data_IF_036837968574
#
_entry.id   IF_036837968574
#
_cell.length_a   1.000
_cell.length_b   1.000
_cell.length_c   1.000
_cell.angle_alpha   90.00
_cell.angle_beta   90.00
_cell.angle_gamma   90.00
#
_symmetry.space_group_name_H-M   'P 1'
#
loop_
_entity.id
_entity.type
_entity.pdbx_description
1 polymer ?
#
# COMPACT_ATOMS: atom_id res chain seq x y z
N UNK A 1 -3.81 7.51 8.96
CA UNK A 1 -2.41 6.50 7.94
C UNK A 1 -3.25 6.44 6.62
N UNK A 2 -2.17 6.82 5.99
CA UNK A 2 -2.92 5.93 4.55
C UNK A 2 -1.20 4.80 3.61
N UNK A 3 -1.71 4.04 3.22
CA UNK A 3 -1.02 2.93 2.41
C UNK A 3 -2.08 2.49 1.15
N UNK A 4 -0.80 2.10 0.18
CA UNK A 4 -1.54 1.72 -1.12
C UNK A 4 -1.60 0.12 -1.02
N UNK A 5 -2.66 -0.68 -1.46
CA UNK A 5 -2.61 -1.88 -1.51
C UNK A 5 -2.78 -2.66 -3.36
N UNK A 6 -2.59 -3.67 -3.36
CA UNK A 6 -2.87 -4.46 -4.68
C UNK A 6 -4.83 -4.74 -4.37
N UNK A 7 -5.58 -4.18 -5.95
CA UNK A 7 -7.06 -4.49 -5.19
C UNK A 7 -7.19 -6.24 -5.80
N UNK A 8 -8.00 -6.54 -4.60
CA UNK A 8 -7.98 -7.87 -4.07
C UNK A 8 -8.69 -8.56 -2.91
N UNK A 9 -8.49 -9.51 -2.34
CA UNK A 9 -9.16 -10.29 -1.10
C UNK A 9 -8.67 -8.97 0.22
N UNK A 10 -7.73 -8.56 0.09
CA UNK A 10 -7.43 -7.57 0.99
C UNK A 10 -8.81 -6.49 1.49
N UNK A 11 -8.97 -5.76 0.14
CA UNK A 11 -9.96 -5.07 -0.10
C UNK A 11 -11.26 -4.94 -0.30
N UNK A 12 -11.57 -6.50 -0.42
CA UNK A 12 -12.61 -6.80 -0.04
C UNK A 12 -13.06 -7.21 1.16
N UNK A 13 -12.18 -7.69 1.91
CA UNK A 13 -12.30 -8.04 3.40
C UNK A 13 -12.48 -6.80 4.29
N UNK A 14 -11.27 -5.40 3.67
CA UNK A 14 -11.59 -4.13 4.37
C UNK A 14 -12.87 -3.50 4.31
N UNK A 15 -13.13 -3.48 3.19
CA UNK A 15 -14.87 -2.97 2.91
C UNK A 15 -16.11 -4.01 3.36
N UNK A 16 -15.79 -5.01 3.31
CA UNK A 16 -16.69 -5.50 4.26
C UNK A 16 -16.49 -5.55 5.96
N UNK A 17 -15.46 -5.51 6.62
CA UNK A 17 -15.43 -5.20 7.76
C UNK A 17 -14.16 -4.51 8.20
N UNK A 18 -14.88 -2.85 8.05
CA UNK A 18 -13.96 -1.85 8.38
C UNK A 18 -12.92 -1.73 9.40
N UNK A 19 -13.09 -2.87 11.03
CA UNK A 19 -12.21 -2.96 11.66
C UNK A 19 -11.22 -3.14 11.66
N UNK A 20 -9.57 -2.41 11.63
CA UNK A 20 -8.63 -2.87 11.66
C UNK A 20 -7.52 -3.11 12.47
N UNK A 21 -6.94 -3.47 12.99
CA UNK A 21 -5.40 -3.27 14.05
C UNK A 21 -4.69 -3.07 13.43
N UNK A 22 -3.75 -2.09 13.54
CA UNK A 22 -2.30 -2.08 12.79
C UNK A 22 -1.11 -2.27 14.07
N UNK A 23 0.38 -3.22 13.33
CA UNK A 23 0.91 -2.98 14.08
C UNK A 23 2.43 -3.06 13.11
N UNK A 24 3.40 -2.06 13.63
CA UNK A 24 4.63 -2.20 13.19
C UNK A 24 5.32 -2.86 12.69
N UNK A 25 5.67 -3.07 11.47
CA UNK A 25 6.52 -4.98 10.88
C UNK A 25 7.41 -4.35 10.03
N UNK A 26 8.59 -5.28 10.14
CA UNK A 26 9.44 -5.00 9.34
C UNK A 26 8.89 -5.66 7.49
N UNK A 27 9.81 -5.25 6.62
CA UNK A 27 9.33 -5.49 5.21
C UNK A 27 9.11 -7.13 4.81
N UNK A 28 9.47 -7.65 5.85
CA UNK A 28 8.41 -9.75 5.24
C UNK A 28 7.42 -9.34 6.16
N UNK A 29 6.71 -8.08 6.75
CA UNK A 29 5.68 -8.70 7.70
C UNK A 29 5.64 -9.32 9.31
N UNK A 30 6.72 -9.10 9.51
CA UNK A 30 6.81 -9.69 11.20
C UNK A 30 6.39 -8.60 11.60
N UNK A 31 5.76 -8.50 12.79
CA UNK A 31 6.19 -7.43 13.44
C UNK A 31 6.94 -7.42 14.48
N UNK A 32 7.00 -5.98 15.33
CA UNK A 32 8.36 -6.25 16.45
C UNK A 32 7.83 -6.56 17.31
N UNK A 33 8.19 -7.59 18.61
CA UNK A 33 7.89 -7.91 19.94
C UNK A 33 7.38 -7.11 20.51
N UNK A 34 8.07 -5.81 20.43
CA UNK A 34 7.47 -4.73 21.39
C UNK A 34 5.95 -3.62 20.48
N UNK A 35 5.75 -4.01 19.87
CA UNK A 35 5.40 -3.41 18.34
C UNK A 35 3.43 -3.16 19.02
N UNK A 36 3.06 -2.13 19.48
CA UNK A 36 1.75 -2.04 20.13
C UNK A 36 1.04 -2.08 19.09
N UNK A 37 0.16 -2.95 19.76
CA UNK A 37 -1.61 -2.91 18.18
C UNK A 37 -2.42 -1.28 18.70
N UNK A 38 -2.27 -0.97 17.31
CA UNK A 38 -3.41 0.02 17.36
C UNK A 38 -4.85 0.06 16.58
N UNK A 39 -5.77 0.28 17.29
CA UNK A 39 -7.00 -0.11 16.70
C UNK A 39 -7.30 1.28 15.58
N UNK A 40 -8.31 0.89 14.58
CA UNK A 40 -8.55 1.58 13.71
C UNK A 40 -9.39 1.65 12.79
N UNK A 41 -10.22 2.34 11.97
CA UNK A 41 -10.96 1.80 10.62
C UNK A 41 -10.57 2.33 9.65
N UNK A 42 -10.59 1.70 8.76
CA UNK A 42 -10.34 1.49 7.68
C UNK A 42 -11.63 1.59 6.29
N UNK A 43 -10.78 2.36 5.56
CA UNK A 43 -11.41 3.69 4.58
C UNK A 43 -11.13 2.89 2.97
N UNK A 44 -11.22 2.71 1.93
CA UNK A 44 -10.78 2.84 0.94
C UNK A 44 -11.27 4.06 0.13
N UNK A 45 -10.46 4.98 -0.63
CA UNK A 45 -10.21 6.44 -0.92
C UNK A 45 -10.14 5.81 -2.31
N UNK A 46 -11.51 7.32 -3.12
CA UNK A 46 -10.99 7.24 -4.53
C UNK A 46 -11.11 8.37 -5.38
N UNK A 47 -11.52 8.96 -6.15
CA UNK A 47 -11.36 10.29 -6.90
C UNK A 47 -9.87 10.99 -6.51
N UNK A 48 -10.48 12.23 -6.68
CA UNK A 48 -9.57 13.19 -6.04
C UNK A 48 -8.72 13.09 -4.31
N UNK A 49 -9.21 12.03 -3.33
CA UNK A 49 -9.10 12.12 -2.47
C UNK A 49 -7.90 10.76 -2.46
N UNK A 50 -8.00 9.81 -2.95
CA UNK A 50 -7.23 8.62 -3.52
C UNK A 50 -5.83 9.07 -4.09
N UNK A 51 -5.55 10.25 -4.91
CA UNK A 51 -4.90 10.70 -5.32
C UNK A 51 -4.18 11.70 -4.93
N UNK A 52 -4.68 12.76 -3.92
CA UNK A 52 -3.86 13.62 -2.95
C UNK A 52 -3.17 12.79 -1.86
N UNK A 53 -3.63 11.37 -1.61
CA UNK A 53 -3.35 10.51 -0.65
C UNK A 53 -2.04 10.11 -1.46
N UNK A 54 -2.07 9.52 -2.70
CA UNK A 54 -0.93 9.14 -3.86
C UNK A 54 0.18 10.15 -4.16
N UNK A 55 -0.14 11.25 -3.97
CA UNK A 55 0.90 12.10 -4.15
C UNK A 55 1.64 12.21 -2.39
N UNK A 56 0.58 12.18 -1.72
CA UNK A 56 1.06 12.78 -0.18
C UNK A 56 2.27 11.45 0.54
N UNK A 57 2.07 9.83 -0.28
CA UNK A 57 2.99 9.06 -0.12
C UNK A 57 4.61 8.89 -1.47
N UNK A 58 4.01 9.95 -2.49
CA UNK A 58 5.34 9.90 -3.49
C UNK A 58 6.26 11.02 -2.77
N UNK A 59 5.68 11.78 -2.26
CA UNK A 59 6.10 12.65 -1.83
C UNK A 59 7.11 12.41 -0.58
N UNK A 60 6.51 11.69 0.36
CA UNK A 60 7.24 10.65 1.73
C UNK A 60 8.61 9.86 1.50
N UNK A 61 8.24 9.08 0.15
CA UNK A 61 9.41 7.72 -0.12
C UNK A 61 9.96 7.85 -1.24
N UNK A 62 9.74 9.33 -1.85
CA UNK A 62 10.10 9.69 -3.49
C UNK A 62 9.82 8.20 -4.49
N UNK A 63 11.26 8.49 -5.43
CA UNK A 63 11.60 7.09 -6.32
C UNK A 63 10.92 6.10 -5.61
N UNK A 64 11.30 5.28 -4.47
CA UNK A 64 11.26 4.14 -4.14
C UNK A 64 9.77 3.73 -4.18
N UNK A 65 9.08 4.64 -3.96
CA UNK A 65 7.50 4.16 -4.16
C UNK A 65 6.44 3.26 -4.83
N UNK A 66 7.48 3.32 -6.18
CA UNK A 66 7.03 3.37 -7.21
C UNK A 66 7.66 1.83 -7.78
N UNK A 67 9.25 1.77 -7.56
CA UNK A 67 10.63 0.87 -8.10
C UNK A 67 10.55 -0.19 -7.18
N UNK A 68 10.35 -0.03 -5.95
CA UNK A 68 10.53 -0.93 -4.87
C UNK A 68 9.32 -2.59 -5.15
N UNK A 69 8.22 -2.01 -5.77
CA UNK A 69 7.45 -3.17 -5.84
C UNK A 69 7.83 -4.27 -7.35
N UNK A 70 8.66 -3.31 -7.74
CA UNK A 70 9.01 -3.93 -9.18
C UNK A 70 10.15 -5.36 -9.20
N UNK A 71 10.74 -4.72 -8.14
CA UNK A 71 12.58 -5.29 -7.55
C UNK A 71 11.17 -7.06 -7.15
N UNK A 72 12.62 -7.86 -7.59
CA UNK A 72 12.57 -9.16 -6.66
C UNK A 72 13.45 -8.77 -5.52
N UNK A 73 12.79 -9.14 -4.09
CA UNK A 73 13.38 -8.80 -3.14
C UNK A 73 13.41 -9.99 -2.48
N UNK A 74 14.68 -10.72 -2.15
CA UNK A 74 14.41 -11.26 -1.15
C UNK A 74 13.58 -12.08 0.11
N UNK A 75 12.40 -12.54 0.14
CA UNK A 75 11.81 -13.09 1.60
C UNK A 75 10.25 -12.09 1.23
N UNK A 76 9.96 -11.27 0.34
CA UNK A 76 9.20 -10.21 -0.24
C UNK A 76 8.65 -11.30 -1.70
N UNK A 77 6.86 -11.24 -1.54
CA UNK A 77 6.16 -11.34 -1.88
C UNK A 77 5.79 -10.20 -3.15
N UNK A 78 6.76 -10.01 -4.18
CA UNK A 78 5.96 -9.09 -5.41
C UNK A 78 5.56 -9.46 -6.31
N UNK A 79 4.24 -8.90 -6.36
CA UNK A 79 3.09 -9.45 -7.32
C UNK A 79 3.55 -8.78 -8.67
N UNK A 80 4.41 -7.98 -8.83
CA UNK A 80 4.78 -7.31 -10.11
C UNK A 80 6.23 -7.46 -10.60
N UNK A 81 7.13 -8.28 -9.93
CA UNK A 81 8.42 -8.33 -10.67
C UNK A 81 8.41 -9.33 -11.28
N UNK A 82 7.64 -9.85 -11.69
CA UNK A 82 7.55 -11.37 -13.20
C UNK A 82 7.07 -10.08 -13.90
N UNK A 83 6.71 -8.65 -14.62
CA UNK A 83 6.17 -8.23 -15.26
C UNK A 83 7.10 -7.96 -16.04
N UNK A 84 7.03 -7.85 -18.10
CA UNK A 84 7.72 -7.45 -18.85
C UNK A 84 8.34 -5.86 -18.83
N UNK A 85 9.93 -5.75 -19.04
CA UNK A 85 10.09 -4.20 -18.89
C UNK A 85 9.50 -2.98 -19.41
N UNK A 86 8.77 -2.77 -20.13
CA UNK A 86 8.29 -2.01 -20.74
C UNK A 86 7.19 -1.55 -19.80
N UNK A 87 6.65 -2.44 -19.31
CA UNK A 87 5.66 -2.39 -17.85
C UNK A 87 5.86 -1.53 -16.83
N UNK A 88 7.20 -2.70 -16.36
CA UNK A 88 8.09 -1.74 -15.12
C UNK A 88 8.36 -0.42 -15.33
N UNK A 89 8.62 -0.16 -16.48
CA UNK A 89 9.12 1.30 -16.91
C UNK A 89 7.85 2.35 -16.83
N UNK A 90 6.78 1.83 -17.31
CA UNK A 90 5.42 3.02 -17.33
C UNK A 90 5.48 2.59 -15.78
N UNK A 91 4.83 1.65 -14.93
CA UNK A 91 4.71 1.58 -13.63
C UNK A 91 5.20 2.36 -12.78
N UNK A 92 6.91 2.51 -13.14
CA UNK A 92 7.77 3.35 -12.72
C UNK A 92 7.47 4.83 -12.77
N UNK A 93 7.07 5.11 -13.98
CA UNK A 93 6.85 7.13 -14.30
C UNK A 93 5.68 7.00 -13.90
N UNK A 94 4.32 6.26 -13.22
CA UNK A 94 3.14 7.26 -13.49
C UNK A 94 3.18 7.53 -12.12
N UNK A 95 2.86 8.65 -11.79
CA UNK A 95 2.14 9.11 -11.39
C UNK A 95 1.00 9.24 -10.34
N UNK A 96 -0.03 8.68 -10.81
CA UNK A 96 -1.08 8.36 -10.29
C UNK A 96 -1.35 6.90 -9.66
N UNK A 97 -2.78 6.39 -8.91
CA UNK A 97 -2.81 5.26 -8.44
C UNK A 97 -2.92 3.99 -9.82
N UNK A 98 -1.69 3.30 -9.17
CA UNK A 98 -2.21 1.73 -10.54
C UNK A 98 -3.30 1.59 -10.50
N UNK A 99 -3.42 1.08 -11.55
CA UNK A 99 -5.37 0.29 -12.12
C UNK A 99 -5.57 -0.39 -11.55
N UNK A 100 -5.02 -1.22 -10.84
CA UNK A 100 -5.32 -2.45 -10.02
C UNK A 100 -4.37 -2.12 -8.42
N UNK A 101 -4.29 -0.59 -8.34
CA UNK A 101 -3.96 -0.36 -6.44
C UNK A 101 -5.38 0.48 -6.35
N UNK A 102 -5.36 0.35 -5.03
CA UNK A 102 -6.13 1.01 -4.37
C UNK A 102 -5.57 1.91 -3.03
N UNK A 103 -5.82 2.79 -2.97
CA UNK A 103 -5.63 4.12 -1.30
C UNK A 103 -6.46 3.68 -0.26
N UNK A 104 -5.46 3.21 1.18
CA UNK A 104 -6.45 2.56 1.98
C UNK A 104 -6.36 3.85 2.58
N UNK A 105 -6.84 4.56 3.33
CA UNK A 105 -7.34 5.27 4.71
C UNK A 105 -7.30 4.57 6.14
N UNK A 106 -6.58 4.46 7.22
CA UNK A 106 -7.02 3.99 8.22
C UNK A 106 -7.28 5.66 9.09
N UNK A 107 -8.28 5.55 9.75
CA UNK A 107 -8.61 6.48 10.72
C UNK A 107 -8.15 5.56 12.22
N UNK A 108 -7.10 6.19 13.43
CA UNK A 108 -6.54 5.28 14.09
C UNK A 108 -7.83 6.01 15.41
N UNK A 109 -8.14 4.64 16.06
CA UNK A 109 -8.61 5.21 16.94
C UNK A 109 -7.47 4.86 18.47
N UNK A 110 -7.95 5.99 19.31
CA UNK A 110 -7.13 6.73 20.18
C UNK A 110 -8.15 6.87 21.67
#
# INVERSE_FOLDING_TARGET
LVFRTKVGPKTKRLTANPRVELRVCDHRGRPQESATAVAGRASLLSGPEAERANTALHDRYGWQYNVVPLLRIPGVTNVHAGLPLREKLRRARDRNVWSDSAIVRVDLEG
#
